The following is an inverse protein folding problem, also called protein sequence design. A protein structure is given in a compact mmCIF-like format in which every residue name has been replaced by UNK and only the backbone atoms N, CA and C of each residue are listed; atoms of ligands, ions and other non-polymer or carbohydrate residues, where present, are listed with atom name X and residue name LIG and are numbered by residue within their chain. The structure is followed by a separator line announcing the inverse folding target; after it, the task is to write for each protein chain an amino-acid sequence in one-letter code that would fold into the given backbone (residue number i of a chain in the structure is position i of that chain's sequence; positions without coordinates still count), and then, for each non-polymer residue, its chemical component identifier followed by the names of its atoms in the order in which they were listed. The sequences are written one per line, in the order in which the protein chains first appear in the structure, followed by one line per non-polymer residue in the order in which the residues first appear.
data_IF_653499031432
#
_entry.id   IF_653499031432
#
_cell.length_a   1.000
_cell.length_b   1.000
_cell.length_c   1.000
_cell.angle_alpha   90.00
_cell.angle_beta   90.00
_cell.angle_gamma   90.00
#
_symmetry.space_group_name_H-M   'P 1'
#
loop_
_entity.id
_entity.type
_entity.pdbx_description
1 polymer ?
#
# COMPACT_ATOMS: atom_id res chain seq x y z
N UNK A 1 19.51 1.27 -14.31
CA UNK A 1 18.47 0.23 -13.70
C UNK A 1 18.65 0.69 -11.94
N UNK A 2 17.39 1.11 -11.78
CA UNK A 2 16.89 0.97 -10.25
C UNK A 2 17.28 -0.39 -9.24
N UNK A 3 17.91 -0.55 -8.49
CA UNK A 3 17.75 -1.00 -7.61
C UNK A 3 16.69 -1.52 -6.10
N UNK A 4 16.09 0.06 -6.11
CA UNK A 4 14.93 0.03 -5.53
C UNK A 4 14.05 -1.38 -5.76
N UNK A 5 13.31 -1.05 -4.54
CA UNK A 5 12.34 -1.99 -3.77
C UNK A 5 11.05 -1.51 -3.54
N UNK A 6 9.71 -1.50 -4.40
CA UNK A 6 8.30 -1.24 -3.91
C UNK A 6 7.86 -2.28 -3.20
N UNK A 7 7.80 -1.59 -1.85
CA UNK A 7 6.71 -2.80 -0.93
C UNK A 7 5.25 -2.02 -0.76
N UNK A 8 4.58 -3.65 -1.24
CA UNK A 8 3.28 -3.44 -1.45
C UNK A 8 2.25 -3.97 -0.26
N UNK A 9 1.80 -3.48 0.19
CA UNK A 9 0.85 -3.74 1.59
C UNK A 9 -0.71 -4.19 1.08
N UNK A 10 -0.86 -5.94 0.65
CA UNK A 10 -2.00 -6.37 0.39
C UNK A 10 -1.21 -7.16 -0.65
N UNK A 11 -2.28 -8.31 -1.21
CA UNK A 11 -1.45 -9.51 -1.99
C UNK A 11 -2.66 -9.26 -2.98
N UNK A 12 -3.98 -8.53 -2.73
CA UNK A 12 -4.84 -9.27 -3.72
C UNK A 12 -4.33 -8.51 -5.50
N UNK A 13 -5.98 -8.40 -6.33
CA UNK A 13 -5.56 -8.50 -7.48
C UNK A 13 -5.05 -6.97 -7.83
N UNK A 14 -5.36 -6.05 -7.35
CA UNK A 14 -4.94 -4.65 -7.47
C UNK A 14 -3.31 -4.62 -7.57
N UNK A 15 -2.96 -5.71 -6.27
CA UNK A 15 -1.49 -6.17 -5.67
C UNK A 15 -0.59 -6.34 -6.94
N UNK A 16 -1.15 -7.46 -7.33
CA UNK A 16 -1.04 -8.28 -8.61
C UNK A 16 -0.13 -6.85 -9.94
N UNK A 17 -1.21 -6.22 -10.18
CA UNK A 17 -1.38 -5.40 -11.31
C UNK A 17 -0.31 -4.18 -10.98
N UNK A 18 -0.18 -4.10 -9.66
CA UNK A 18 0.82 -3.04 -9.23
C UNK A 18 2.49 -3.21 -9.29
N UNK A 19 2.21 -4.87 -9.13
CA UNK A 19 4.03 -5.46 -9.61
C UNK A 19 3.95 -5.62 -10.63
N UNK A 20 3.39 -6.12 -11.75
CA UNK A 20 3.40 -6.00 -12.70
C UNK A 20 3.88 -4.74 -13.55
N UNK A 21 3.28 -3.81 -13.31
CA UNK A 21 3.63 -2.10 -13.31
C UNK A 21 5.41 -2.10 -13.22
N UNK A 22 5.30 -1.96 -11.90
CA UNK A 22 6.84 -2.07 -10.88
C UNK A 22 7.82 -2.50 -11.71
N UNK A 23 7.79 -3.95 -11.90
CA UNK A 23 8.64 -4.54 -12.88
C UNK A 23 8.95 -4.13 -14.00
N UNK A 24 8.28 -3.53 -15.02
CA UNK A 24 7.97 -2.65 -16.24
C UNK A 24 8.80 -1.75 -16.01
N UNK A 25 8.99 -0.94 -15.30
CA UNK A 25 9.66 0.23 -14.85
C UNK A 25 11.35 0.16 -14.04
N UNK A 26 11.49 -1.08 -14.13
CA UNK A 26 12.67 -1.57 -13.22
C UNK A 26 12.61 -1.96 -11.81
N UNK A 27 11.94 -1.78 -11.43
CA UNK A 27 11.65 -1.74 -10.02
C UNK A 27 11.34 -3.15 -9.26
N UNK A 28 11.72 -3.91 -8.23
CA UNK A 28 11.68 -5.03 -7.28
C UNK A 28 10.55 -4.63 -6.60
N UNK A 29 9.58 -5.65 -6.12
CA UNK A 29 8.61 -5.57 -5.91
C UNK A 29 8.56 -6.97 -4.34
N UNK A 30 7.91 -6.29 -3.16
CA UNK A 30 7.58 -7.05 -2.30
C UNK A 30 6.78 -6.82 -1.62
N UNK A 31 5.65 -8.06 -1.64
CA UNK A 31 4.20 -7.66 -1.00
C UNK A 31 4.36 -8.72 0.68
N UNK A 32 3.50 -7.88 1.45
CA UNK A 32 3.35 -8.01 2.65
C UNK A 32 1.90 -8.36 2.89
N UNK A 33 1.07 -9.61 3.39
CA UNK A 33 0.25 -9.99 2.78
C UNK A 33 -0.45 -11.10 4.15
N UNK A 34 -1.71 -11.33 4.31
CA UNK A 34 -1.98 -11.76 5.70
C UNK A 34 -2.35 -12.96 5.19
N UNK A 35 -2.06 -13.64 3.89
CA UNK A 35 -2.70 -14.87 3.27
C UNK A 35 -1.35 -14.96 2.48
N UNK A 36 -1.29 -16.37 3.12
CA UNK A 36 -0.37 -17.80 1.99
C UNK A 36 -0.53 -17.23 0.59
N UNK A 37 -1.98 -17.96 0.11
CA UNK A 37 -2.50 -17.91 -0.90
C UNK A 37 -3.30 -16.37 -1.50
N UNK A 38 -2.49 -15.44 -2.07
CA UNK A 38 -2.78 -14.34 -2.66
C UNK A 38 -2.22 -14.22 -4.09
N UNK A 39 -3.21 -13.40 -4.89
CA UNK A 39 -3.26 -13.11 -6.20
C UNK A 39 -1.76 -12.82 -6.72
N UNK A 40 -0.62 -11.62 -5.98
CA UNK A 40 0.33 -11.59 -6.43
C UNK A 40 1.56 -11.96 -5.92
N UNK A 41 1.14 -13.41 -5.75
CA UNK A 41 2.40 -14.39 -5.03
C UNK A 41 3.33 -14.52 -6.42
N UNK A 42 2.42 -15.07 -7.01
CA UNK A 42 3.25 -15.24 -8.15
C UNK A 42 3.69 -14.44 -9.30
N UNK A 43 3.46 -13.03 -9.19
CA UNK A 43 3.88 -11.75 -9.93
C UNK A 43 5.25 -10.62 -9.15
N UNK A 44 5.15 -11.41 -7.57
CA UNK A 44 5.78 -10.48 -7.15
C UNK A 44 7.57 -11.11 -6.87
N UNK A 45 8.62 -10.16 -6.61
CA UNK A 45 10.22 -10.50 -6.37
C UNK A 45 10.00 -11.55 -5.41
N UNK A 46 9.98 -10.95 -3.95
CA UNK A 46 9.44 -10.94 -2.48
C UNK A 46 8.32 -11.50 -2.17
N UNK A 47 7.87 -11.97 -0.92
CA UNK A 47 6.69 -11.85 -0.02
C UNK A 47 7.26 -12.20 1.34
N UNK A 48 6.43 -11.46 2.28
CA UNK A 48 6.18 -11.54 3.43
C UNK A 48 4.48 -12.02 3.79
N UNK A 49 4.55 -13.11 4.46
CA UNK A 49 3.16 -13.27 4.94
C UNK A 49 2.89 -12.77 6.87
N UNK A 50 2.35 -12.28 7.17
CA UNK A 50 2.13 -12.05 8.54
C UNK A 50 0.53 -10.93 8.59
N UNK A 51 0.54 -10.11 9.72
CA UNK A 51 -0.73 -9.22 10.02
C UNK A 51 0.04 -7.96 10.69
N UNK A 52 -1.08 -7.43 10.97
CA UNK A 52 -0.49 -5.89 11.91
C UNK A 52 -0.22 -5.86 12.95
N UNK A 53 -0.12 -6.91 13.46
CA UNK A 53 0.80 -7.36 14.92
C UNK A 53 1.93 -7.60 14.86
N UNK A 54 2.45 -8.56 13.43
CA UNK A 54 3.72 -9.28 13.39
C UNK A 54 4.64 -8.45 13.43
N UNK A 55 5.52 -7.96 14.15
CA UNK A 55 6.22 -6.71 14.79
C UNK A 55 7.69 -7.18 13.79
N UNK A 56 8.07 -8.21 14.15
CA UNK A 56 9.06 -8.93 13.27
C UNK A 56 8.94 -8.73 11.91
N UNK A 57 7.98 -9.03 11.19
CA UNK A 57 7.73 -9.42 9.82
C UNK A 57 7.73 -7.85 9.67
N UNK A 58 6.60 -6.73 10.01
CA UNK A 58 6.55 -5.43 9.89
C UNK A 58 8.13 -4.97 9.52
N UNK A 59 9.31 -4.95 10.47
CA UNK A 59 10.32 -4.62 10.14
C UNK A 59 10.82 -4.95 9.35
N UNK A 60 10.71 -6.10 8.47
CA UNK A 60 11.63 -7.09 7.94
C UNK A 60 10.97 -5.81 6.55
N UNK A 61 10.01 -5.81 6.23
CA UNK A 61 8.96 -5.51 5.66
C UNK A 61 9.62 -4.07 5.26
N UNK A 62 9.74 -3.22 6.34
CA UNK A 62 10.10 -1.54 6.43
C UNK A 62 11.57 -1.73 6.00
N UNK A 63 12.64 -2.69 6.14
CA UNK A 63 13.94 -2.48 6.19
C UNK A 63 14.01 -2.50 4.69
N UNK A 64 13.29 -3.70 4.30
CA UNK A 64 13.58 -4.20 2.31
C UNK A 64 12.84 -3.42 1.50
N UNK A 65 12.14 -2.67 1.92
CA UNK A 65 11.62 -1.59 1.17
C UNK A 65 11.79 -0.19 0.89
N UNK A 66 12.24 -0.06 -0.22
CA UNK A 66 12.82 1.79 -0.48
C UNK A 66 11.43 2.88 -0.20
N UNK A 67 10.44 2.69 -0.49
CA UNK A 67 9.27 3.18 -0.60
C UNK A 67 8.01 1.95 -0.82
N UNK A 68 6.76 2.72 -0.22
CA UNK A 68 6.06 1.67 -0.22
C UNK A 68 4.44 2.22 -0.51
N UNK A 69 3.76 1.07 -1.10
CA UNK A 69 2.16 1.98 -1.51
C UNK A 69 1.39 1.02 -0.86
N UNK A 70 -0.08 0.66 -0.88
CA UNK A 70 -0.71 0.58 -0.32
C UNK A 70 -1.90 -0.29 -1.43
N UNK A 71 -2.39 -1.71 -1.50
CA UNK A 71 -3.14 -2.34 -2.18
C UNK A 71 -4.77 -2.34 -2.03
N UNK A 72 -5.45 -2.60 -0.24
CA UNK A 72 -6.31 -2.77 -0.27
C UNK A 72 -6.53 -1.42 0.83
N UNK A 73 -7.97 -0.67 1.05
CA UNK A 73 -8.31 -0.10 1.86
C UNK A 73 -8.85 -0.14 3.10
N UNK A 74 -8.38 -1.59 3.28
CA UNK A 74 -9.01 -2.03 4.48
C UNK A 74 -8.25 -1.99 5.87
N UNK A 75 -6.85 -1.48 5.48
CA UNK A 75 -5.77 -0.87 5.88
C UNK A 75 -5.61 -0.70 7.52
N UNK A 76 -5.33 -0.97 8.70
CA UNK A 76 -5.26 -0.19 10.16
C UNK A 76 -4.51 1.14 9.87
N UNK A 77 -4.97 2.03 10.09
CA UNK A 77 -4.32 3.16 10.70
C UNK A 77 -3.07 3.45 11.37
N UNK A 78 -3.04 3.07 11.99
CA UNK A 78 -1.92 2.90 12.94
C UNK A 78 -0.56 2.17 12.23
N UNK A 79 -1.18 0.93 11.84
CA UNK A 79 -0.19 0.08 10.74
C UNK A 79 0.28 1.39 9.62
N UNK A 80 -0.38 2.00 8.91
CA UNK A 80 -0.02 2.50 8.35
C UNK A 80 1.05 3.78 8.76
N UNK A 81 0.37 4.44 9.62
CA UNK A 81 1.14 5.60 10.19
C UNK A 81 2.79 5.03 10.50
N UNK A 82 2.80 3.50 10.96
CA UNK A 82 4.30 3.11 11.45
C UNK A 82 5.51 2.66 10.26
N UNK A 83 4.81 2.65 9.62
CA UNK A 83 5.18 2.40 7.67
C UNK A 83 5.75 4.06 7.48
N UNK A 84 4.83 4.83 7.51
CA UNK A 84 5.01 5.81 6.92
C UNK A 84 6.15 6.79 7.67
N UNK A 85 6.17 6.42 8.81
CA UNK A 85 7.31 7.30 9.86
C UNK A 85 8.87 6.56 9.54
N UNK A 86 8.75 5.82 8.86
CA UNK A 86 10.45 4.98 7.85
C UNK A 86 10.40 4.71 7.05
N UNK A 87 9.26 4.95 6.09
CA UNK A 87 9.58 5.10 4.74
C UNK A 87 8.30 5.76 3.71
N UNK A 88 8.86 6.07 2.86
CA UNK A 88 7.78 6.66 2.03
C UNK A 88 6.51 6.12 1.93
N UNK A 89 5.23 6.64 2.42
CA UNK A 89 3.78 5.76 1.61
C UNK A 89 2.95 6.63 0.81
N UNK A 90 2.84 6.23 -0.65
CA UNK A 90 1.85 6.91 -1.48
C UNK A 90 0.77 5.75 -1.74
N UNK A 91 -0.44 6.00 -1.41
CA UNK A 91 -0.55 7.49 -1.20
C UNK A 91 -1.12 7.89 0.58
N UNK A 92 -0.36 8.24 1.25
CA UNK A 92 -0.34 8.97 2.39
C UNK A 92 -1.03 8.35 3.10
N UNK A 93 -0.76 8.02 4.44
CA UNK A 93 -1.89 7.71 5.51
C UNK A 93 -2.75 8.20 5.98
N UNK A 94 -3.08 9.32 5.59
CA UNK A 94 -3.65 10.40 6.06
C UNK A 94 -5.00 10.83 4.50
N UNK A 95 -4.14 10.36 3.62
CA UNK A 95 -5.19 10.45 2.13
C UNK A 95 -6.09 9.11 2.60
N UNK A 96 -5.71 7.67 2.84
CA UNK A 96 -5.90 6.35 2.54
C UNK A 96 -6.88 6.53 4.04
N UNK A 97 -7.05 7.14 5.33
CA UNK A 97 -7.77 7.37 6.13
C UNK A 97 -9.05 7.96 5.92
N UNK A 98 -8.69 9.20 5.04
CA UNK A 98 -9.56 9.75 4.46
C UNK A 98 -10.85 9.07 3.48
N UNK A 99 -10.43 8.08 2.55
CA UNK A 99 -10.53 7.19 1.37
C UNK A 99 -11.64 6.25 2.52
N UNK A 100 -11.03 5.76 3.48
CA UNK A 100 -11.80 4.26 4.59
C UNK A 100 -13.06 5.16 5.68
N UNK A 101 -13.29 6.30 4.94
CA UNK A 101 -14.88 7.14 5.76
C UNK A 101 -15.12 8.06 4.34
N UNK A 102 -16.46 7.73 4.01
CA UNK A 102 -16.97 8.17 3.03
C UNK A 102 -17.59 9.26 3.22
N UNK A 103 -17.80 9.85 4.35
CA UNK A 103 -17.90 11.27 4.97
C UNK A 103 -16.96 12.03 4.50
N UNK A 104 -15.86 11.90 5.20
CA UNK A 104 -14.51 12.01 5.30
C UNK A 104 -14.22 12.48 3.97
N UNK A 105 -14.39 11.46 3.17
CA UNK A 105 -13.54 11.69 1.24
C UNK A 105 -14.47 12.80 0.73
N UNK A 106 -16.02 12.78 1.10
CA UNK A 106 -16.91 13.79 0.58
C UNK A 106 -16.38 15.10 1.32
N UNK A 107 -16.58 14.98 2.58
CA UNK A 107 -15.92 16.41 2.91
C UNK A 107 -15.11 17.19 2.32
N UNK A 108 -13.63 15.86 1.94
CA UNK A 108 -12.11 16.26 1.08
C UNK A 108 -12.54 16.86 0.13
N UNK A 109 -13.07 16.47 -0.75
CA UNK A 109 -13.63 16.28 -1.92
C UNK A 109 -13.84 17.88 -2.39
N UNK A 110 -15.44 17.98 -1.49
CA UNK A 110 -15.89 19.36 -1.31
C UNK A 110 -14.66 20.35 -1.07
N UNK A 111 -14.20 20.16 -0.49
CA UNK A 111 -12.73 21.78 0.43
C UNK A 111 -11.54 21.62 -0.47
N UNK A 112 -11.88 20.76 -2.03
CA UNK A 112 -11.04 21.25 -3.12
C UNK A 112 -11.95 21.78 -4.45
N UNK A 113 -11.16 23.20 -3.67
CA UNK A 113 -12.07 24.57 -4.79
C UNK A 113 -12.53 24.16 -6.47
N UNK A 114 -13.75 23.92 -6.93
CA UNK A 114 -13.91 23.67 -8.61
C UNK A 114 -14.16 22.20 -8.34
N UNK A 115 -13.92 21.44 -7.46
CA UNK A 115 -14.10 19.78 -7.96
C UNK A 115 -15.45 19.91 -7.60
N UNK A 116 -16.49 19.42 -8.06
CA UNK A 116 -17.45 19.00 -8.21
C UNK A 116 -18.13 17.70 -7.79
N UNK A 117 -18.26 17.14 -6.92
CA UNK A 117 -18.20 15.78 -6.24
C UNK A 117 -19.23 15.00 -7.25
N UNK A 118 -19.37 14.78 -8.49
CA UNK A 118 -20.00 13.96 -9.22
C UNK A 118 -20.97 12.60 -7.85
N UNK A 119 -22.50 12.73 -8.18
CA UNK A 119 -22.63 11.56 -7.58
C UNK A 119 -22.51 10.44 -7.36
N UNK A 120 -21.75 10.08 -6.27
CA UNK A 120 -21.60 8.69 -5.74
C UNK A 120 -22.82 8.20 -5.50
#
# INVERSE_FOLDING_TARGET
MSNKTLGIIGGGQLGMFICIAAQKIGLKTLVYSEEEDFSARKFCDKHIIGNIKSKEKIEKFIQDSDFCTVETENIHKDFLRTIEKRKNLFPSSNIIEISQNRLLEKNFLNSLENIETTKF
#
